data_IF_815586521999
#
_entry.id   IF_815586521999
#
_cell.length_a   1.000
_cell.length_b   1.000
_cell.length_c   1.000
_cell.angle_alpha   90.00
_cell.angle_beta   90.00
_cell.angle_gamma   90.00
#
_symmetry.space_group_name_H-M   'P 1'
#
loop_
_entity.id
_entity.type
_entity.pdbx_description
1 polymer ?
#
# COMPACT_ATOMS: atom_id res chain seq x y z
N UNK A 1 12.10 4.16 17.44
CA UNK A 1 11.73 4.13 16.58
C UNK A 1 10.79 5.52 15.64
N UNK A 2 11.18 5.43 15.11
CA UNK A 2 10.51 7.09 14.41
C UNK A 2 9.33 6.66 14.42
N UNK A 3 8.17 7.33 14.15
CA UNK A 3 6.84 6.97 14.14
C UNK A 3 6.97 7.69 12.62
N UNK A 4 6.80 7.73 12.13
CA UNK A 4 6.41 8.56 10.14
C UNK A 4 5.55 9.49 10.63
N UNK A 5 5.72 10.61 11.54
CA UNK A 5 4.67 11.70 11.88
C UNK A 5 4.07 12.08 10.61
N UNK A 6 3.51 11.53 9.41
CA UNK A 6 3.11 12.09 8.36
C UNK A 6 1.57 12.25 8.21
N UNK A 7 0.86 12.96 7.97
CA UNK A 7 -0.77 13.31 8.48
C UNK A 7 -1.11 12.54 6.76
N UNK A 8 -0.62 12.33 5.60
CA UNK A 8 -0.76 12.12 4.84
C UNK A 8 -1.00 10.26 4.67
N UNK A 9 -2.04 10.28 4.30
CA UNK A 9 -2.35 8.51 3.76
C UNK A 9 -3.02 8.57 2.37
N UNK A 10 -2.47 7.52 1.84
CA UNK A 10 -2.62 7.65 -0.06
C UNK A 10 -2.99 5.79 0.25
N UNK A 11 -4.35 6.32 -0.57
CA UNK A 11 -5.40 5.44 -0.78
C UNK A 11 -4.52 4.31 -2.14
N UNK A 12 -4.10 3.26 -1.83
CA UNK A 12 -4.05 2.14 -2.57
C UNK A 12 -5.77 1.51 -3.25
N UNK A 13 -5.49 1.89 -3.89
CA UNK A 13 -6.92 1.53 -4.66
C UNK A 13 -7.35 1.17 -5.87
N UNK A 14 -6.28 -0.37 -6.45
CA UNK A 14 -5.94 -0.34 -7.55
C UNK A 14 -6.37 -2.24 -7.87
N UNK A 15 -7.10 -2.53 -8.84
CA UNK A 15 -7.66 -3.87 -9.15
C UNK A 15 -6.22 -4.78 -9.25
N UNK A 16 -5.37 -4.63 -9.49
CA UNK A 16 -4.04 -5.34 -9.83
C UNK A 16 -2.75 -5.13 -8.68
N UNK A 17 -2.10 -5.82 -8.48
CA UNK A 17 -0.89 -5.90 -7.58
C UNK A 17 -0.19 -4.73 -8.14
N UNK A 18 0.40 -5.15 -9.56
CA UNK A 18 1.34 -4.43 -9.92
C UNK A 18 1.23 -2.94 -9.85
N UNK A 19 0.27 -2.35 -10.26
CA UNK A 19 -0.24 -1.30 -10.10
C UNK A 19 -0.06 -0.65 -8.90
N UNK A 20 -0.69 -1.10 -7.98
CA UNK A 20 -0.56 -1.19 -6.32
C UNK A 20 1.04 -0.94 -5.89
N UNK A 21 2.07 -1.63 -6.66
CA UNK A 21 2.79 -1.94 -6.24
C UNK A 21 3.94 -0.47 -7.00
N UNK A 22 3.87 -0.10 -8.11
CA UNK A 22 4.47 0.85 -8.86
C UNK A 22 3.95 2.29 -8.15
N UNK A 23 2.65 2.22 -7.75
CA UNK A 23 2.53 3.45 -7.05
C UNK A 23 2.90 3.90 -5.65
N UNK A 24 3.14 2.39 -4.64
CA UNK A 24 3.62 2.16 -3.58
C UNK A 24 5.24 2.58 -4.10
N UNK A 25 6.18 2.03 -5.04
CA UNK A 25 7.54 2.08 -4.74
C UNK A 25 8.13 3.72 -5.08
N UNK A 26 6.78 4.53 -5.44
CA UNK A 26 7.35 6.23 -6.02
C UNK A 26 6.90 6.54 -4.61
N UNK A 27 6.28 5.99 -3.99
CA UNK A 27 5.53 6.91 -1.92
C UNK A 27 6.71 6.63 -1.39
N UNK A 28 7.54 7.56 -0.81
CA UNK A 28 8.51 7.66 0.58
C UNK A 28 7.41 7.26 2.00
N UNK A 29 8.00 6.30 2.85
CA UNK A 29 7.33 6.02 3.78
C UNK A 29 7.73 6.88 5.33
N UNK A 30 8.61 8.17 4.87
CA UNK A 30 8.93 8.98 5.77
C UNK A 30 8.03 9.95 5.31
N UNK A 31 7.23 10.18 4.33
CA UNK A 31 6.74 11.57 4.20
C UNK A 31 5.07 10.73 3.78
N UNK A 32 4.60 9.67 3.70
CA UNK A 32 3.26 9.35 3.69
C UNK A 32 2.76 7.58 4.02
N UNK A 33 1.96 7.72 4.36
CA UNK A 33 1.49 5.78 4.51
C UNK A 33 0.38 5.44 3.83
N UNK A 34 0.16 4.04 3.43
CA UNK A 34 -0.62 3.70 2.26
C UNK A 34 -1.59 3.01 3.07
N UNK A 35 -2.86 3.14 2.71
CA UNK A 35 -3.79 2.55 2.91
C UNK A 35 -4.40 1.27 2.12
N UNK A 36 -4.24 0.28 2.44
CA UNK A 36 -4.66 -1.10 1.18
C UNK A 36 -6.33 -1.14 1.47
N UNK A 37 -6.97 -1.21 0.70
CA UNK A 37 -8.61 -1.89 0.00
C UNK A 37 -8.53 -2.97 0.26
N UNK A 38 -9.86 -3.74 0.66
CA UNK A 38 -10.30 -5.07 0.72
C UNK A 38 -9.97 -5.93 -0.38
N UNK A 39 -10.72 -5.25 -1.67
CA UNK A 39 -9.97 -5.84 -2.57
C UNK A 39 -8.79 -6.39 -3.17
N UNK A 40 -8.08 -5.45 -3.43
CA UNK A 40 -6.55 -5.18 -3.61
C UNK A 40 -6.11 -6.20 -2.11
N UNK A 41 -6.19 -6.33 -1.16
CA UNK A 41 -5.27 -7.36 0.29
C UNK A 41 -5.99 -8.72 -0.40
N UNK A 42 -7.42 -8.87 -0.78
CA UNK A 42 -7.49 -10.81 -1.01
C UNK A 42 -7.31 -10.99 -2.07
N UNK A 43 -6.64 -10.08 -3.52
CA UNK A 43 -5.81 -10.55 -4.94
C UNK A 43 -4.16 -11.18 -4.21
N UNK A 44 -3.84 -9.74 -3.45
CA UNK A 44 -2.38 -9.97 -2.93
C UNK A 44 -2.17 -11.05 -2.15
N UNK A 45 -2.84 -11.15 -1.09
CA UNK A 45 -2.75 -12.00 -0.15
C UNK A 45 -3.46 -13.58 -0.19
N UNK A 46 -4.09 -14.00 -1.40
CA UNK A 46 -3.85 -15.55 -2.04
C UNK A 46 -2.58 -15.55 -2.24
N UNK A 47 -1.33 -14.60 -2.56
CA UNK A 47 -0.13 -15.16 -3.38
C UNK A 47 0.63 -15.17 -1.38
N UNK A 48 0.21 -15.12 -0.15
CA UNK A 48 1.00 -14.34 1.11
C UNK A 48 0.75 -15.40 1.83
N UNK A 49 -0.12 -16.12 1.56
CA UNK A 49 -0.55 -17.39 2.67
C UNK A 49 -0.55 -18.73 1.59
N UNK A 50 0.89 -18.74 1.27
CA UNK A 50 1.02 -19.98 0.63
C UNK A 50 2.50 -20.38 0.79
#
# INVERSE_FOLDING_TARGET
MSVCQTPIIVALDYPTRDAALKLADQLDPKLCRVKVGKELFTSCAAEIVG
#
